data_IF_404532278277
#
_entry.id   IF_404532278277
#
_cell.length_a   1.000
_cell.length_b   1.000
_cell.length_c   1.000
_cell.angle_alpha   90.00
_cell.angle_beta   90.00
_cell.angle_gamma   90.00
#
_symmetry.space_group_name_H-M   'P 1'
#
loop_
_entity.id
_entity.type
_entity.pdbx_description
1 polymer ?
#
# COMPACT_ATOMS: atom_id res chain seq x y z
N UNK A 1 10.09 28.17 15.34
CA UNK A 1 8.99 26.99 16.47
C UNK A 1 9.82 25.34 15.62
N UNK A 2 9.90 24.02 16.29
CA UNK A 2 10.33 23.24 15.95
C UNK A 2 9.83 22.64 14.96
N UNK A 3 10.67 21.80 14.37
CA UNK A 3 10.34 20.77 13.31
C UNK A 3 10.07 19.53 13.90
N UNK A 4 9.69 19.39 15.22
CA UNK A 4 8.71 18.00 15.35
C UNK A 4 8.96 16.97 14.54
N UNK A 5 10.19 16.48 13.85
CA UNK A 5 10.46 15.22 12.98
C UNK A 5 9.98 14.10 13.88
N UNK A 6 8.13 13.69 14.17
CA UNK A 6 7.97 12.92 14.56
C UNK A 6 8.57 11.56 13.70
N UNK A 7 9.09 11.33 13.82
CA UNK A 7 9.21 9.87 12.92
C UNK A 7 8.23 8.64 12.66
N UNK A 8 7.62 8.81 11.56
CA UNK A 8 6.44 8.07 11.16
C UNK A 8 6.90 6.67 12.06
N UNK A 9 5.33 6.44 12.23
CA UNK A 9 5.38 4.91 12.67
C UNK A 9 6.09 3.80 11.57
N UNK A 10 7.07 2.87 12.10
CA UNK A 10 7.65 1.67 11.04
C UNK A 10 6.85 1.50 10.10
N UNK A 11 5.11 1.22 10.31
CA UNK A 11 4.43 1.12 9.14
C UNK A 11 3.97 1.95 8.30
N UNK A 12 4.27 3.29 8.27
CA UNK A 12 4.45 4.25 7.21
C UNK A 12 5.05 4.03 6.25
N UNK A 13 6.09 3.07 6.45
CA UNK A 13 7.22 2.80 5.91
C UNK A 13 6.89 1.75 4.65
N UNK A 14 5.96 0.71 5.33
CA UNK A 14 5.32 0.01 4.56
C UNK A 14 3.95 0.55 3.64
N UNK A 15 3.71 1.13 4.12
CA UNK A 15 2.46 1.90 3.36
C UNK A 15 3.28 2.71 2.11
N UNK A 16 3.76 3.21 2.12
CA UNK A 16 4.55 4.30 1.33
C UNK A 16 4.96 3.38 0.85
N UNK A 17 6.15 2.23 0.72
CA UNK A 17 6.23 1.64 -0.22
C UNK A 17 4.96 0.80 -1.37
N UNK A 18 4.25 0.46 -0.40
CA UNK A 18 2.94 -0.18 -1.24
C UNK A 18 2.38 1.34 -2.21
N UNK A 19 2.11 2.54 -1.88
CA UNK A 19 1.94 3.47 -2.42
C UNK A 19 2.86 3.78 -4.07
N UNK A 20 4.04 3.65 -3.59
CA UNK A 20 5.26 4.07 -4.82
C UNK A 20 4.88 2.61 -5.73
N UNK A 21 4.82 1.38 -4.79
CA UNK A 21 4.55 0.04 -6.43
C UNK A 21 3.60 0.23 -6.82
N UNK A 22 2.34 0.42 -6.26
CA UNK A 22 0.57 0.82 -7.13
C UNK A 22 0.87 2.10 -7.89
N UNK A 23 2.04 3.39 -7.86
CA UNK A 23 1.70 4.37 -8.81
C UNK A 23 2.81 4.28 -9.53
N UNK A 24 4.03 3.24 -9.42
CA UNK A 24 4.87 2.70 -10.52
C UNK A 24 4.18 1.67 -11.49
N UNK A 25 2.97 0.77 -11.05
CA UNK A 25 2.65 -0.02 -11.65
C UNK A 25 1.62 0.55 -12.76
N UNK A 26 1.22 2.20 -12.99
CA UNK A 26 0.03 2.87 -14.13
C UNK A 26 -1.15 2.58 -13.71
N UNK A 27 -1.55 1.68 -12.94
CA UNK A 27 -2.54 1.21 -12.72
C UNK A 27 -3.59 1.90 -12.20
N UNK A 28 -4.91 2.05 -12.46
CA UNK A 28 -6.08 2.45 -11.48
C UNK A 28 -6.18 1.64 -9.87
N UNK A 29 -6.68 2.18 -9.19
CA UNK A 29 -6.63 1.56 -7.78
C UNK A 29 -7.88 0.41 -7.82
N UNK A 30 -8.57 0.73 -8.33
CA UNK A 30 -9.61 -0.83 -9.11
C UNK A 30 -8.37 -1.93 -9.54
N UNK A 31 -8.06 -1.44 -10.68
CA UNK A 31 -7.10 -2.71 -11.26
C UNK A 31 -5.98 -3.26 -10.42
N UNK A 32 -5.37 -2.31 -9.44
CA UNK A 32 -4.25 -2.68 -8.45
C UNK A 32 -4.86 -3.68 -7.50
N UNK A 33 -5.94 -3.01 -7.09
CA UNK A 33 -6.71 -4.03 -6.06
C UNK A 33 -6.92 -5.50 -7.03
N UNK A 34 -7.21 -5.46 -8.06
CA UNK A 34 -7.82 -6.80 -9.04
C UNK A 34 -6.35 -7.64 -8.89
N UNK A 35 -5.26 -7.05 -9.33
CA UNK A 35 -3.97 -7.66 -9.52
C UNK A 35 -3.38 -8.38 -7.95
N UNK A 36 -3.56 -7.22 -6.97
CA UNK A 36 -3.41 -7.71 -5.65
C UNK A 36 -4.15 -8.75 -5.20
N UNK A 37 -5.53 -9.00 -5.08
CA UNK A 37 -6.33 -10.03 -5.04
C UNK A 37 -6.03 -11.59 -5.74
N UNK A 38 -5.16 -11.26 -6.49
CA UNK A 38 -4.99 -12.56 -7.81
C UNK A 38 -4.42 -13.67 -6.94
N UNK A 39 -4.77 -14.76 -6.90
CA UNK A 39 -4.08 -15.86 -6.10
C UNK A 39 -3.71 -15.61 -4.83
N UNK A 40 -5.00 -15.05 -3.87
CA UNK A 40 -5.13 -14.94 -2.35
C UNK A 40 -6.34 -15.48 -2.09
N UNK A 41 -6.20 -16.58 -1.23
CA UNK A 41 -7.04 -17.07 -0.55
C UNK A 41 -8.30 -16.43 -0.27
N UNK A 42 -8.26 -15.06 0.53
CA UNK A 42 -9.03 -14.28 1.16
C UNK A 42 -9.05 -12.81 0.11
N UNK A 43 -9.46 -12.62 -0.66
CA UNK A 43 -9.59 -11.34 -1.16
C UNK A 43 -9.83 -9.62 -0.28
N UNK A 44 -8.98 -8.82 -0.14
CA UNK A 44 -9.13 -7.60 0.17
C UNK A 44 -10.04 -6.88 -0.17
N UNK A 45 -10.92 -5.67 0.26
CA UNK A 45 -11.72 -5.35 -0.16
C UNK A 45 -11.34 -3.88 -0.39
N UNK A 46 -11.84 -2.90 -1.07
CA UNK A 46 -11.35 -1.97 -1.89
C UNK A 46 -11.12 -0.82 -0.53
N UNK A 47 -11.96 -0.83 0.66
CA UNK A 47 -11.79 0.10 1.38
C UNK A 47 -11.00 0.16 2.28
N UNK A 48 -10.29 -1.64 2.28
CA UNK A 48 -9.38 -2.00 2.86
C UNK A 48 -7.71 -1.58 2.25
N UNK A 49 -8.11 -1.97 1.00
CA UNK A 49 -6.72 -1.29 0.10
C UNK A 49 -6.55 0.52 0.43
N UNK A 50 -7.75 0.98 0.09
CA UNK A 50 -7.22 2.45 -0.13
C UNK A 50 -6.90 3.18 1.50
N UNK A 51 -7.61 2.26 2.39
CA UNK A 51 -6.70 2.78 3.73
C UNK A 51 -5.85 2.42 4.02
N UNK A 52 -4.93 1.66 2.88
CA UNK A 52 -3.61 1.53 3.34
C UNK A 52 -2.87 2.76 2.49
N UNK A 53 -3.77 2.94 0.87
CA UNK A 53 -3.08 3.49 0.01
C UNK A 53 -3.57 5.16 0.58
N UNK A 54 -4.07 5.69 1.69
CA UNK A 54 -4.55 6.85 2.00
C UNK A 54 -3.51 7.41 3.03
N UNK A 55 -3.54 9.04 3.21
CA UNK A 55 -2.18 9.96 3.65
C UNK A 55 -2.11 9.09 5.08
N UNK A 56 -0.99 9.47 5.51
CA UNK A 56 -0.62 8.90 7.17
C UNK A 56 -1.73 10.09 8.12
N UNK A 57 -1.62 11.12 7.63
CA UNK A 57 -2.63 11.93 8.66
C UNK A 57 -3.95 11.65 8.50
N UNK A 58 -4.91 11.32 7.53
CA UNK A 58 -6.06 10.72 7.46
C UNK A 58 -6.42 10.16 8.25
N UNK A 59 -7.91 9.97 9.05
CA UNK A 59 -8.77 9.01 9.22
C UNK A 59 -9.36 7.89 9.00
N UNK A 60 -9.10 7.78 7.53
CA UNK A 60 -8.94 6.73 7.05
C UNK A 60 -7.74 5.80 6.88
N UNK A 61 -6.62 5.84 7.43
CA UNK A 61 -5.19 5.31 7.17
C UNK A 61 -5.39 4.31 8.33
N UNK A 62 -5.09 3.29 7.88
CA UNK A 62 -4.58 2.18 8.68
C UNK A 62 -3.46 1.31 8.24
N UNK A 63 -2.87 0.66 8.65
CA UNK A 63 -1.20 0.34 8.97
C UNK A 63 -1.17 -1.20 8.38
N UNK A 64 -0.58 -0.93 7.09
CA UNK A 64 0.03 -2.30 6.27
C UNK A 64 0.57 -3.82 6.66
N UNK A 65 0.53 -4.54 7.19
CA UNK A 65 1.05 -5.28 7.83
C UNK A 65 2.17 -6.08 6.16
N UNK A 66 3.28 -6.09 7.30
CA UNK A 66 4.54 -6.01 5.87
C UNK A 66 4.33 -7.87 5.44
N UNK A 67 3.45 -8.48 5.63
CA UNK A 67 3.21 -9.78 5.01
C UNK A 67 2.61 -9.36 3.59
N UNK A 68 1.45 -8.59 3.70
CA UNK A 68 0.67 -7.81 2.53
C UNK A 68 1.61 -7.04 1.86
N UNK A 69 2.60 -6.41 2.14
CA UNK A 69 3.72 -5.44 1.20
C UNK A 69 4.34 -6.79 0.53
N UNK A 70 4.58 -7.66 0.86
CA UNK A 70 5.61 -8.92 0.32
C UNK A 70 4.63 -9.54 -0.91
N UNK A 71 3.44 -9.73 -0.64
CA UNK A 71 2.58 -9.69 -1.10
C UNK A 71 3.09 -9.37 -2.81
N UNK A 72 2.70 -7.79 -2.24
CA UNK A 72 2.78 -6.36 -3.23
C UNK A 72 3.73 -6.40 -3.92
N UNK A 73 5.08 -6.41 -3.42
CA UNK A 73 6.30 -6.31 -4.10
C UNK A 73 6.54 -7.89 -5.15
N UNK A 74 5.72 -8.82 -4.89
CA UNK A 74 5.46 -10.26 -6.05
C UNK A 74 4.81 -9.68 -6.98
N UNK A 75 3.61 -8.60 -6.78
CA UNK A 75 2.64 -8.50 -7.69
C UNK A 75 3.28 -7.36 -9.08
N UNK A 76 4.13 -6.14 -8.18
CA UNK A 76 3.96 -5.21 -8.64
C UNK A 76 5.39 -4.46 -8.97
N UNK A 77 6.25 -5.59 -8.29
CA UNK A 77 7.76 -5.11 -8.27
C UNK A 77 8.62 -5.67 -9.70
N UNK A 78 7.41 -6.51 -10.38
CA UNK A 78 8.26 -7.00 -11.91
C UNK A 78 7.52 -6.00 -13.35
N UNK A 79 6.73 -4.91 -12.97
CA UNK A 79 7.12 -4.29 -14.19
C UNK A 79 8.07 -2.72 -14.19
N UNK A 80 8.64 -3.46 -14.21
CA UNK A 80 9.91 -2.59 -15.04
C UNK A 80 10.46 -3.02 -16.60
N UNK A 81 9.63 -3.07 -17.55
CA UNK A 81 10.49 -3.32 -18.52
C UNK A 81 10.49 -2.14 -19.47
#
# INVERSE_FOLDING_TARGET
>A
MTKDSKKPPANTSTNARLRTLVEGSGLSQSKALEAFNEGQLRPISLSAFKAWLADPESMRWRPLDPAYLKHAEKVFGHKGT
#
